data_IF_054484687424
#
_entry.id   IF_054484687424
#
_cell.length_a   1.000
_cell.length_b   1.000
_cell.length_c   1.000
_cell.angle_alpha   90.00
_cell.angle_beta   90.00
_cell.angle_gamma   90.00
#
_symmetry.space_group_name_H-M   'P 1'
#
loop_
_entity.id
_entity.type
_entity.pdbx_description
1 polymer ?
#
# COMPACT_ATOMS: atom_id res chain seq x y z
N UNK A 1 -8.36 -21.76 -1.48
CA UNK A 1 -9.05 -21.13 -2.87
C UNK A 1 -9.01 -19.97 -2.89
N UNK A 2 -8.72 -19.39 -3.65
CA UNK A 2 -8.75 -17.72 -3.97
C UNK A 2 -9.78 -17.45 -4.53
N UNK A 3 -11.11 -16.75 -3.67
CA UNK A 3 -11.97 -16.74 -4.72
C UNK A 3 -12.06 -15.83 -5.89
N UNK A 4 -12.75 -16.35 -7.32
CA UNK A 4 -12.41 -16.27 -8.64
C UNK A 4 -13.17 -14.11 -8.93
N UNK A 5 -12.17 -13.29 -9.36
CA UNK A 5 -12.87 -12.13 -9.20
C UNK A 5 -12.72 -11.94 -11.19
N UNK A 6 -13.44 -11.25 -11.89
CA UNK A 6 -13.21 -11.59 -13.19
C UNK A 6 -12.10 -10.86 -14.07
N UNK A 7 -11.94 -9.67 -12.58
CA UNK A 7 -11.34 -8.88 -13.36
C UNK A 7 -9.64 -8.60 -12.76
N UNK A 8 -9.23 -9.06 -11.78
CA UNK A 8 -7.97 -9.66 -11.03
C UNK A 8 -8.26 -10.46 -9.68
N UNK A 9 -7.04 -10.89 -9.69
CA UNK A 9 -7.00 -12.08 -8.98
C UNK A 9 -6.68 -11.98 -7.35
N UNK A 10 -6.45 -10.58 -7.06
CA UNK A 10 -5.73 -10.17 -5.45
C UNK A 10 -6.90 -9.21 -5.12
N UNK A 11 -8.09 -8.71 -5.85
CA UNK A 11 -8.95 -7.75 -5.21
C UNK A 11 -9.91 -8.46 -4.25
N UNK A 12 -10.06 -7.62 -2.56
CA UNK A 12 -11.35 -8.23 -2.09
C UNK A 12 -12.53 -9.19 -2.73
N UNK A 13 -12.89 -10.29 -2.47
CA UNK A 13 -14.02 -10.78 -2.47
C UNK A 13 -15.24 -9.87 -2.01
N UNK A 14 -14.91 -9.04 -0.71
CA UNK A 14 -16.03 -8.07 -0.01
C UNK A 14 -16.31 -6.43 -0.96
N UNK A 15 -15.58 -6.15 -1.54
CA UNK A 15 -15.34 -5.25 -2.42
C UNK A 15 -14.75 -3.84 -1.60
N UNK A 16 -14.72 -4.02 -0.37
CA UNK A 16 -14.88 -2.51 0.01
C UNK A 16 -14.12 -2.98 1.38
N UNK A 17 -12.93 -1.41 1.42
CA UNK A 17 -12.04 -2.15 2.15
C UNK A 17 -12.50 -0.51 3.29
N UNK A 18 -13.62 -0.91 4.06
CA UNK A 18 -14.24 -0.30 5.33
C UNK A 18 -13.24 0.00 6.47
N UNK A 19 -12.57 -0.79 6.93
CA UNK A 19 -12.07 -0.57 7.63
C UNK A 19 -10.68 0.56 7.26
N UNK A 20 -9.96 0.21 6.17
CA UNK A 20 -9.01 1.79 5.83
C UNK A 20 -9.63 2.86 5.43
N UNK A 21 -10.65 3.04 4.82
CA UNK A 21 -11.95 4.16 4.71
C UNK A 21 -11.82 4.75 5.76
N UNK A 22 -12.39 4.34 7.05
CA UNK A 22 -12.69 4.15 8.19
C UNK A 22 -11.65 4.74 9.49
N UNK A 23 -10.27 4.32 9.30
CA UNK A 23 -9.13 4.79 9.37
C UNK A 23 -8.50 6.44 8.80
N UNK A 24 -8.86 6.23 7.76
CA UNK A 24 -7.78 7.20 6.91
C UNK A 24 -8.65 8.39 7.17
N UNK A 25 -10.35 8.43 7.34
CA UNK A 25 -11.37 9.75 8.12
C UNK A 25 -11.00 9.63 9.27
N UNK A 26 -10.42 9.22 9.90
CA UNK A 26 -9.69 9.05 11.50
C UNK A 26 -8.18 9.97 11.63
N UNK A 27 -7.53 9.56 10.56
CA UNK A 27 -6.36 9.76 10.70
C UNK A 27 -6.02 11.27 10.68
N UNK A 28 -5.46 12.02 11.78
CA UNK A 28 -5.00 13.92 11.45
C UNK A 28 -4.12 14.14 10.31
N UNK A 29 -3.25 13.57 9.98
CA UNK A 29 -2.54 13.96 8.58
C UNK A 29 -3.53 13.87 7.27
N UNK A 30 -4.84 12.93 6.91
CA UNK A 30 -5.48 13.28 6.41
C UNK A 30 -6.73 13.79 6.06
N UNK A 31 -6.88 14.70 5.20
CA UNK A 31 -7.90 15.71 4.83
C UNK A 31 -9.26 15.36 4.17
N UNK A 32 -9.00 14.39 2.99
CA UNK A 32 -10.16 13.58 2.28
C UNK A 32 -9.77 12.47 1.85
N UNK A 33 -10.48 11.83 1.60
CA UNK A 33 -10.26 10.25 1.06
C UNK A 33 -11.79 10.14 -0.31
N UNK A 34 -11.10 9.42 -1.27
CA UNK A 34 -11.86 9.35 -2.48
C UNK A 34 -11.78 8.13 -3.31
N UNK A 35 -12.67 7.33 -3.56
CA UNK A 35 -12.35 6.05 -3.87
C UNK A 35 -12.62 6.47 -5.86
N UNK A 36 -11.15 5.85 -6.57
CA UNK A 36 -11.31 6.14 -7.76
C UNK A 36 -12.09 4.72 -8.54
N UNK A 37 -11.69 3.52 -8.30
CA UNK A 37 -11.86 2.42 -8.08
C UNK A 37 -12.25 1.74 -7.22
N UNK A 38 -12.84 0.50 -6.97
CA UNK A 38 -13.19 -0.26 -5.18
C UNK A 38 -11.65 -0.60 -4.81
N UNK A 39 -10.69 -0.38 -5.17
CA UNK A 39 -9.31 -0.82 -5.02
C UNK A 39 -8.12 0.27 -5.04
N UNK A 40 -8.45 1.52 -5.33
CA UNK A 40 -7.35 2.82 -5.78
C UNK A 40 -8.40 3.70 -5.35
N UNK A 41 -7.42 4.27 -4.02
CA UNK A 41 -8.19 5.66 -3.74
C UNK A 41 -7.09 7.01 -3.65
N UNK A 42 -7.34 8.19 -3.93
CA UNK A 42 -7.17 8.95 -3.66
C UNK A 42 -7.57 9.80 -2.56
N UNK A 43 -6.29 10.25 -2.07
CA UNK A 43 -5.95 10.67 -0.31
C UNK A 43 -5.06 11.84 -0.49
N UNK A 44 -5.93 12.96 -0.26
CA UNK A 44 -5.20 14.10 0.26
C UNK A 44 -5.02 14.31 1.53
N UNK A 45 -3.55 14.73 1.75
CA UNK A 45 -2.59 15.11 3.30
C UNK A 45 -3.40 16.38 3.58
N UNK A 46 -3.27 16.81 4.68
CA UNK A 46 -3.56 18.18 4.98
C UNK A 46 -1.98 19.05 4.89
N UNK A 47 -0.92 18.77 4.54
CA UNK A 47 0.04 18.81 3.66
C UNK A 47 0.27 19.70 2.30
N UNK A 48 -1.17 19.28 1.48
CA UNK A 48 -1.57 19.32 -0.06
C UNK A 48 -1.50 18.40 -0.77
N UNK A 49 -0.35 17.80 -0.41
CA UNK A 49 0.12 16.15 -1.49
C UNK A 49 -1.11 15.39 -1.39
N UNK A 50 -1.69 14.74 -2.72
CA UNK A 50 -1.99 13.75 -3.28
C UNK A 50 -1.55 12.84 -3.21
N UNK A 51 -2.07 11.37 -2.53
CA UNK A 51 -0.95 9.86 -2.93
C UNK A 51 -2.43 9.59 -3.70
N UNK A 52 -2.12 8.75 -4.63
CA UNK A 52 -2.75 7.82 -5.72
C UNK A 52 -2.46 6.40 -4.99
N UNK A 53 -3.21 5.63 -3.82
CA UNK A 53 -3.27 4.53 -3.03
C UNK A 53 -4.18 3.05 -3.67
N UNK A 54 -3.42 2.19 -3.92
CA UNK A 54 -3.61 1.07 -4.36
C UNK A 54 -3.56 0.27 -3.25
N UNK A 55 -5.17 -0.55 -2.77
CA UNK A 55 -5.34 -1.63 -1.74
C UNK A 55 -5.55 -2.66 -2.29
N UNK A 56 -4.95 -3.99 -2.13
CA UNK A 56 -5.16 -4.96 -2.06
C UNK A 56 -5.12 -6.53 -1.01
N UNK A 57 -5.89 -7.32 -1.30
CA UNK A 57 -5.26 -8.69 -0.40
C UNK A 57 -4.94 -9.52 -1.37
N UNK A 58 -3.68 -9.30 -1.62
CA UNK A 58 -2.78 -10.14 -2.64
C UNK A 58 -1.77 -11.37 -0.85
N UNK A 59 -2.23 -12.40 -1.25
CA UNK A 59 -1.67 -13.34 -0.04
C UNK A 59 0.16 -13.52 0.06
N UNK A 60 0.68 -13.11 -1.01
CA UNK A 60 2.38 -13.02 -1.31
C UNK A 60 2.37 -11.78 -2.33
N UNK A 61 2.38 -10.49 -1.88
CA UNK A 61 2.20 -9.67 -3.08
C UNK A 61 4.02 -9.35 -3.38
N UNK A 62 4.63 -9.29 -4.44
CA UNK A 62 5.78 -9.19 -4.73
C UNK A 62 6.11 -8.31 -6.01
N UNK A 63 7.07 -8.42 -6.45
CA UNK A 63 7.55 -7.32 -8.02
C UNK A 63 6.66 -7.61 -9.11
N UNK A 64 6.57 -9.28 -9.36
CA UNK A 64 5.52 -9.35 -10.28
C UNK A 64 3.99 -8.30 -10.43
N UNK A 65 3.23 -8.55 -9.42
CA UNK A 65 2.11 -8.07 -8.42
C UNK A 65 2.49 -6.91 -8.99
N UNK A 66 2.99 -6.15 -8.32
CA UNK A 66 3.23 -4.42 -8.11
C UNK A 66 3.36 -4.32 -10.06
N UNK A 67 4.05 -4.88 -10.55
CA UNK A 67 4.71 -4.02 -12.33
C UNK A 67 3.04 -4.81 -12.95
N UNK A 68 2.36 -5.36 -12.50
CA UNK A 68 0.78 -5.56 -13.14
C UNK A 68 -0.29 -4.28 -12.41
N UNK A 69 0.20 -4.05 -11.09
CA UNK A 69 -0.87 -3.38 -10.92
C UNK A 69 -1.05 -2.09 -11.25
N UNK A 70 0.94 -1.76 -11.76
CA UNK A 70 1.17 -0.25 -12.27
C UNK A 70 0.54 -0.27 -13.76
N UNK A 71 1.02 -1.45 -14.49
CA UNK A 71 0.52 -1.58 -16.06
C UNK A 71 -1.67 -1.53 -15.88
N UNK A 72 -2.03 -1.93 -15.06
CA UNK A 72 -3.79 -1.48 -15.04
C UNK A 72 -4.06 -0.22 -14.21
N UNK A 73 -3.27 0.35 -13.47
CA UNK A 73 -3.60 1.31 -12.69
C UNK A 73 -2.75 3.15 -12.97
N UNK A 74 -1.61 2.77 -14.08
CA UNK A 74 -0.78 4.02 -14.09
C UNK A 74 0.23 3.88 -12.84
N UNK A 75 1.24 4.88 -12.78
CA UNK A 75 1.89 5.47 -11.90
C UNK A 75 1.23 5.20 -10.54
N UNK A 76 1.60 4.79 -9.28
CA UNK A 76 1.22 4.38 -7.95
C UNK A 76 2.11 5.18 -7.12
N UNK A 77 1.20 6.08 -5.75
CA UNK A 77 2.39 6.55 -5.05
C UNK A 77 2.37 5.28 -3.26
N UNK A 78 1.38 4.64 -3.24
CA UNK A 78 1.76 3.50 -2.50
C UNK A 78 0.60 2.59 -2.72
N UNK A 79 0.87 1.17 -2.32
CA UNK A 79 0.44 0.06 -2.26
C UNK A 79 0.16 -0.43 -0.53
N UNK A 80 -1.07 -0.99 -0.57
CA UNK A 80 -1.31 -0.91 1.03
C UNK A 80 -1.81 -2.73 0.79
N UNK A 81 -1.29 -3.38 1.53
CA UNK A 81 -1.78 -4.65 1.84
C UNK A 81 -2.82 -4.92 3.30
N UNK A 82 -4.15 -5.11 2.58
CA UNK A 82 -5.32 -4.81 3.84
C UNK A 82 -5.66 -5.82 4.77
N UNK A 83 -5.12 -7.27 4.75
CA UNK A 83 -5.62 -8.22 5.32
C UNK A 83 -4.12 -8.96 6.27
N UNK A 84 -4.49 -9.22 7.26
CA UNK A 84 -3.57 -9.49 8.25
C UNK A 84 -2.55 -11.16 7.73
N UNK A 85 -3.51 -11.87 6.72
CA UNK A 85 -3.27 -13.41 6.34
C UNK A 85 -2.20 -13.08 5.07
N UNK A 86 -2.31 -12.14 4.77
CA UNK A 86 -1.33 -10.98 3.34
C UNK A 86 0.22 -10.50 4.08
N UNK A 87 0.88 -11.04 2.91
CA UNK A 87 2.30 -10.28 3.45
C UNK A 87 2.64 -9.62 1.82
N UNK A 88 4.08 -8.76 2.25
CA UNK A 88 4.89 -8.28 0.53
C UNK A 88 6.29 -8.88 1.13
N UNK A 89 6.88 -9.34 0.11
CA UNK A 89 8.07 -9.13 0.47
C UNK A 89 9.35 -8.29 0.41
N UNK A 90 10.37 -8.18 1.01
CA UNK A 90 11.22 -6.93 1.37
C UNK A 90 12.00 -6.73 0.09
N UNK A 91 11.80 -7.49 -0.77
CA UNK A 91 12.38 -7.15 -2.31
C UNK A 91 11.70 -6.31 -3.27
N UNK A 92 9.85 -6.34 -2.80
CA UNK A 92 8.97 -5.58 -2.94
C UNK A 92 9.34 -4.31 -2.79
N UNK A 93 9.48 -4.31 -1.66
CA UNK A 93 9.49 -3.14 -0.72
C UNK A 93 10.44 -2.19 -0.98
N UNK A 94 12.02 -2.93 -0.98
CA UNK A 94 13.17 -2.38 -1.50
C UNK A 94 13.09 -1.58 -3.18
N UNK A 95 12.23 -2.36 -3.93
CA UNK A 95 12.69 -1.79 -5.18
C UNK A 95 11.72 -0.16 -5.17
N UNK A 96 10.32 -0.88 -4.79
CA UNK A 96 9.55 0.84 -4.38
C UNK A 96 9.88 1.89 -3.90
N UNK A 97 10.94 1.36 -2.82
CA UNK A 97 11.13 2.63 -1.86
C UNK A 97 12.06 3.18 -3.18
N UNK A 98 13.45 2.81 -4.32
CA UNK A 98 13.82 3.09 -4.85
C UNK A 98 13.32 4.06 -6.56
N UNK A 99 11.95 4.01 -6.38
CA UNK A 99 11.14 4.48 -7.67
C UNK A 99 9.71 5.99 -5.99
N UNK A 100 10.40 5.80 -5.15
CA UNK A 100 9.55 6.72 -4.56
C UNK A 100 7.75 6.03 -3.99
N UNK A 101 8.05 4.76 -4.46
CA UNK A 101 6.51 4.62 -3.86
C UNK A 101 6.80 3.64 -2.98
N UNK A 102 5.47 3.38 -1.76
CA UNK A 102 5.57 3.31 -0.40
C UNK A 102 4.96 1.59 -0.82
N UNK A 103 5.04 0.70 0.26
CA UNK A 103 4.61 -0.79 0.47
C UNK A 103 4.79 -1.17 1.94
N UNK A 104 2.89 -1.20 2.22
CA UNK A 104 3.15 -1.15 3.57
C UNK A 104 1.80 -2.51 3.73
N UNK A 105 1.52 -2.53 5.36
CA UNK A 105 0.13 -3.10 5.51
C UNK A 105 -0.87 -1.99 6.02
N UNK A 106 -1.85 -1.95 6.66
CA UNK A 106 -2.61 -0.51 6.96
C UNK A 106 -1.89 0.11 8.09
N UNK A 107 -1.00 -0.47 9.05
CA UNK A 107 -0.98 0.36 10.50
C UNK A 107 0.88 0.85 9.52
N UNK A 108 1.20 -0.15 8.82
CA UNK A 108 2.55 0.83 8.34
C UNK A 108 2.42 2.02 7.62
N UNK A 109 1.32 2.10 6.66
CA UNK A 109 0.62 3.35 5.74
C UNK A 109 0.36 4.28 6.61
N UNK A 110 -0.53 4.00 7.86
CA UNK A 110 -0.61 5.44 8.88
C UNK A 110 0.30 6.03 9.50
N UNK A 111 1.68 5.41 10.01
CA UNK A 111 2.43 5.31 10.39
C UNK A 111 3.61 6.22 9.25
N UNK A 112 3.53 5.46 8.15
CA UNK A 112 4.40 6.07 7.26
C UNK A 112 3.39 7.78 6.53
N UNK A 113 2.70 7.93 6.48
CA UNK A 113 1.69 9.11 5.82
C UNK A 113 2.28 10.36 6.80
N UNK A 114 2.46 10.16 7.92
CA UNK A 114 3.43 11.11 9.11
C UNK A 114 4.79 11.75 8.79
N UNK A 115 5.48 11.15 7.52
CA UNK A 115 6.43 11.96 7.12
C UNK A 115 6.57 12.14 5.69
N UNK A 116 6.93 13.24 5.31
CA UNK A 116 7.42 13.45 4.04
C UNK A 116 7.25 12.79 3.11
N UNK A 117 8.81 11.85 3.51
CA UNK A 117 8.96 10.72 2.61
C UNK A 117 8.37 9.41 2.84
N UNK A 118 7.07 9.07 2.92
CA UNK A 118 6.53 8.47 3.71
C UNK A 118 6.68 6.94 3.03
N UNK A 119 7.59 7.00 1.25
CA UNK A 119 8.37 5.63 1.02
C UNK A 119 9.14 5.20 1.75
N UNK A 120 9.89 6.03 2.32
CA UNK A 120 11.08 5.31 3.24
C UNK A 120 10.65 4.59 4.80
N UNK A 121 9.11 4.53 4.75
CA UNK A 121 9.30 4.00 6.67
C UNK A 121 9.33 2.82 6.25
N UNK A 122 9.99 2.35 7.17
CA UNK A 122 10.32 0.96 7.60
C UNK A 122 10.11 0.62 9.11
N UNK A 123 9.09 -0.39 9.55
CA UNK A 123 9.22 -0.83 10.74
C UNK A 123 10.63 -1.72 11.14
N UNK A 124 10.44 -1.39 12.24
CA UNK A 124 11.62 -2.04 13.44
C UNK A 124 12.01 -3.43 12.74
N UNK A 125 11.03 -4.26 12.43
CA UNK A 125 10.96 -5.73 11.97
C UNK A 125 11.83 -5.32 10.62
N UNK A 126 11.28 -4.88 9.71
CA UNK A 126 11.95 -4.49 8.23
C UNK A 126 13.80 -3.61 8.36
N UNK A 127 13.63 -2.63 8.95
CA UNK A 127 15.22 -2.08 9.37
C UNK A 127 15.70 -2.87 9.39
N UNK A 128 15.79 -4.19 10.57
CA UNK A 128 16.64 -5.52 10.81
C UNK A 128 17.11 -6.08 9.79
N UNK A 129 15.81 -6.90 8.87
CA UNK A 129 16.01 -7.40 8.13
C UNK A 129 16.46 -6.83 6.80
N UNK A 130 16.67 -6.09 6.42
CA UNK A 130 17.25 -4.84 5.71
C UNK A 130 18.93 -4.45 5.76
N UNK A 131 19.19 -4.22 7.41
CA UNK A 131 20.29 -4.41 7.67
C UNK A 131 21.45 -5.80 7.68
N UNK A 132 19.89 -6.74 7.84
CA UNK A 132 20.55 -8.34 7.71
C UNK A 132 20.80 -8.47 6.14
N UNK A 133 20.32 -7.92 5.17
CA UNK A 133 20.85 -8.21 3.78
C UNK A 133 21.27 -7.20 3.27
N UNK A 134 21.87 -6.27 3.96
CA UNK A 134 23.34 -5.71 3.23
C UNK A 134 22.79 -4.44 2.51
N UNK A 135 20.91 -3.94 2.73
CA UNK A 135 20.30 -3.01 1.96
C UNK A 135 20.47 -1.74 2.79
N UNK A 136 21.13 -1.74 4.21
CA UNK A 136 21.46 -0.25 4.89
C UNK A 136 22.52 -0.19 5.05
#
# INVERSE_FOLDING_TARGET
>A
MPAHNEHFLWMSYYQNYNFFVQRMNKHSKVNSINSANPSLYNIELTNGKALKVFICECYAFDVAEYVEACENYDELDAVVISSNWCSYSLDVKRRCMSENVGVFDTSGFMAAINRNEFWTYLTQYEQERFQENGWL
#
